data_IF_542598827690
#
_entry.id   IF_542598827690
#
_cell.length_a   1.000
_cell.length_b   1.000
_cell.length_c   1.000
_cell.angle_alpha   90.00
_cell.angle_beta   90.00
_cell.angle_gamma   90.00
#
_symmetry.space_group_name_H-M   'P 1'
#
loop_
_entity.id
_entity.type
_entity.pdbx_description
1 polymer ?
#
# COMPACT_ATOMS: atom_id res chain seq x y z
N UNK A 1 -29.66 13.50 -15.01
CA UNK A 1 -28.40 13.22 -14.24
C UNK A 1 -28.79 11.76 -13.51
N UNK A 2 -30.11 12.19 -12.32
CA UNK A 2 -30.95 11.07 -11.70
C UNK A 2 -30.86 9.60 -12.17
N UNK A 3 -31.76 10.05 -13.19
CA UNK A 3 -31.83 8.56 -13.89
C UNK A 3 -30.90 8.03 -14.57
N UNK A 4 -29.84 9.00 -15.26
CA UNK A 4 -28.79 8.13 -15.77
C UNK A 4 -27.63 7.13 -14.81
N UNK A 5 -27.83 7.37 -13.25
CA UNK A 5 -26.95 6.95 -12.53
C UNK A 5 -28.30 5.79 -11.98
N UNK A 6 -29.23 5.79 -11.66
CA UNK A 6 -30.10 4.76 -11.29
C UNK A 6 -30.03 3.58 -12.58
N UNK A 7 -29.91 3.67 -14.31
CA UNK A 7 -30.18 3.36 -15.31
C UNK A 7 -28.48 2.18 -15.29
N UNK A 8 -27.19 2.98 -14.77
CA UNK A 8 -26.56 2.43 -14.90
C UNK A 8 -25.65 1.35 -13.43
N UNK A 9 -26.64 1.80 -12.64
CA UNK A 9 -26.77 0.99 -10.90
C UNK A 9 -27.21 -0.35 -11.53
N UNK A 10 -28.49 -0.33 -11.97
CA UNK A 10 -29.38 -1.65 -12.80
C UNK A 10 -28.50 -2.63 -13.77
N UNK A 11 -28.04 -1.65 -14.05
CA UNK A 11 -26.78 -2.70 -15.69
C UNK A 11 -25.93 -2.97 -14.87
N UNK A 12 -25.29 -2.87 -13.60
CA UNK A 12 -24.09 -3.09 -13.25
C UNK A 12 -24.55 -4.31 -11.62
N UNK A 13 -25.97 -4.40 -11.61
CA UNK A 13 -26.89 -5.35 -10.70
C UNK A 13 -27.35 -6.80 -11.56
N UNK A 14 -27.39 -6.21 -13.60
CA UNK A 14 -27.89 -7.53 -14.42
C UNK A 14 -26.89 -8.13 -14.64
N UNK A 15 -25.50 -8.39 -14.10
CA UNK A 15 -24.64 -8.72 -15.04
C UNK A 15 -24.86 -10.27 -14.09
N UNK A 16 -24.28 -11.90 -14.70
CA UNK A 16 -24.58 -12.86 -13.84
C UNK A 16 -23.87 -12.76 -12.65
N UNK A 17 -25.22 -13.07 -11.81
CA UNK A 17 -24.58 -12.61 -10.08
C UNK A 17 -23.31 -13.14 -9.74
N UNK A 18 -22.64 -12.10 -8.68
CA UNK A 18 -21.00 -11.91 -8.79
C UNK A 18 -21.25 -12.72 -6.92
N UNK A 19 -20.97 -14.00 -7.47
CA UNK A 19 -20.85 -15.12 -6.28
C UNK A 19 -19.94 -14.65 -5.44
N UNK A 20 -19.12 -14.82 -4.59
CA UNK A 20 -18.38 -15.36 -3.50
C UNK A 20 -17.98 -16.30 -3.30
N UNK A 21 -17.07 -17.04 -4.41
CA UNK A 21 -16.03 -18.42 -4.52
C UNK A 21 -15.52 -18.40 -3.16
N UNK A 22 -14.64 -17.32 -2.67
CA UNK A 22 -13.63 -17.93 -1.93
C UNK A 22 -13.28 -16.43 -1.20
N UNK A 23 -12.82 -16.59 0.44
CA UNK A 23 -12.09 -15.63 1.28
C UNK A 23 -11.14 -16.12 1.85
N UNK A 24 -10.03 -14.78 1.69
CA UNK A 24 -8.63 -15.51 2.30
C UNK A 24 -8.18 -13.98 2.88
N UNK A 25 -7.65 -14.46 3.88
CA UNK A 25 -7.06 -13.23 4.88
C UNK A 25 -5.30 -13.23 5.14
N UNK A 26 -4.41 -12.58 5.12
CA UNK A 26 -3.20 -12.47 5.07
C UNK A 26 -2.66 -11.57 5.39
N UNK A 27 -1.22 -11.89 5.68
CA UNK A 27 -0.34 -11.07 6.47
C UNK A 27 1.16 -10.74 5.08
N UNK A 28 1.76 -9.44 5.03
CA UNK A 28 2.29 -9.36 4.61
C UNK A 28 4.19 -8.85 4.99
N UNK A 29 4.81 -8.88 4.50
CA UNK A 29 6.14 -7.83 5.10
C UNK A 29 6.78 -7.45 3.35
N UNK A 30 7.45 -6.38 3.84
CA UNK A 30 8.63 -6.08 2.22
C UNK A 30 9.16 -4.50 2.19
N UNK A 31 9.23 -4.44 1.37
CA UNK A 31 10.21 -2.46 1.33
C UNK A 31 9.27 -1.75 0.06
N UNK A 32 9.37 -0.66 0.48
CA UNK A 32 8.77 0.47 -0.60
C UNK A 32 10.09 1.12 -1.19
N UNK A 33 10.14 1.18 -2.57
CA UNK A 33 11.50 1.43 -3.22
C UNK A 33 11.35 2.97 -4.09
N UNK A 34 12.09 3.70 -4.26
CA UNK A 34 12.26 5.27 -5.13
C UNK A 34 10.90 5.62 -4.45
N UNK A 35 10.78 5.96 -3.62
CA UNK A 35 9.40 7.18 -2.90
C UNK A 35 10.21 8.54 -3.03
N UNK A 36 10.44 9.07 -4.15
CA UNK A 36 10.87 10.41 -4.31
C UNK A 36 9.52 11.46 -3.99
N UNK A 37 9.53 11.78 -3.36
CA UNK A 37 8.56 13.55 -3.36
C UNK A 37 8.91 14.45 -2.90
N UNK A 38 9.29 15.69 -3.68
CA UNK A 38 10.15 16.53 -3.85
C UNK A 38 9.53 18.16 -2.86
N UNK A 39 8.01 17.45 -2.17
CA UNK A 39 7.44 18.21 -1.65
C UNK A 39 7.65 17.74 -0.08
N UNK A 40 8.12 16.83 0.34
CA UNK A 40 8.31 16.17 1.56
C UNK A 40 10.12 16.02 2.11
N UNK A 41 11.08 16.41 1.33
CA UNK A 41 12.10 16.37 1.47
C UNK A 41 12.37 17.72 2.57
N UNK A 42 12.35 17.14 3.81
CA UNK A 42 13.33 17.39 5.03
C UNK A 42 14.72 17.39 5.29
N UNK A 43 15.24 18.32 4.65
CA UNK A 43 17.03 18.15 4.35
C UNK A 43 16.99 16.83 3.37
N UNK A 44 18.93 16.39 3.96
CA UNK A 44 19.04 15.46 2.44
C UNK A 44 18.47 14.05 3.38
N UNK A 45 16.94 13.83 4.00
CA UNK A 45 16.02 12.67 4.11
C UNK A 45 15.52 11.79 2.54
N UNK A 46 17.09 10.76 2.65
CA UNK A 46 16.80 9.72 1.63
C UNK A 46 15.28 8.83 1.89
N UNK A 47 14.37 8.86 0.88
CA UNK A 47 13.14 8.22 1.13
C UNK A 47 13.15 7.12 0.07
N UNK A 48 14.48 6.85 -0.52
CA UNK A 48 14.57 6.02 -1.64
C UNK A 48 14.24 4.64 -1.22
N UNK A 49 14.23 3.86 0.07
CA UNK A 49 13.95 3.07 0.87
C UNK A 49 13.35 2.67 2.25
N UNK A 50 11.96 2.22 2.01
CA UNK A 50 10.80 1.90 3.39
C UNK A 50 10.80 1.03 3.83
N UNK A 51 10.66 -0.26 4.97
CA UNK A 51 9.68 -0.74 5.65
C UNK A 51 8.29 -0.79 5.52
N UNK A 52 8.25 -2.28 4.68
CA UNK A 52 6.78 -2.17 5.09
C UNK A 52 5.98 -3.20 5.57
N UNK A 53 4.99 -3.13 6.46
CA UNK A 53 4.15 -4.36 6.83
C UNK A 53 2.68 -4.30 6.33
N UNK A 54 2.08 -5.42 6.10
CA UNK A 54 0.75 -4.65 5.95
C UNK A 54 -0.10 -6.22 6.21
N UNK A 55 -1.71 -6.01 6.13
CA UNK A 55 -2.95 -7.07 6.05
C UNK A 55 -3.30 -6.94 4.79
N UNK A 56 -4.29 -7.95 4.54
CA UNK A 56 -4.96 -8.20 3.16
C UNK A 56 -6.28 -9.05 3.39
N UNK A 57 -6.99 -9.02 2.86
CA UNK A 57 -8.06 -9.59 2.93
C UNK A 57 -8.87 -9.79 1.13
N UNK A 58 -8.53 -10.59 0.97
CA UNK A 58 -9.08 -11.49 -0.51
C UNK A 58 -10.32 -11.84 -1.23
N UNK A 59 -11.34 -11.33 -1.32
CA UNK A 59 -12.55 -11.84 -1.94
C UNK A 59 -12.97 -12.44 -3.28
N UNK A 60 -12.67 -13.68 -3.56
CA UNK A 60 -12.73 -13.92 -4.96
C UNK A 60 -13.86 -13.82 -5.63
N UNK A 61 -14.15 -13.80 -6.74
CA UNK A 61 -16.02 -13.79 -6.86
C UNK A 61 -15.64 -14.33 -8.47
N UNK A 62 -17.45 -14.62 -9.09
CA UNK A 62 -17.36 -14.82 -10.57
C UNK A 62 -18.18 -14.03 -11.07
N UNK A 63 -17.34 -13.68 -12.10
CA UNK A 63 -16.55 -13.90 -13.31
C UNK A 63 -15.08 -13.73 -12.51
N UNK A 64 -14.65 -14.78 -12.90
CA UNK A 64 -12.75 -14.95 -11.91
C UNK A 64 -12.09 -13.89 -11.55
N UNK A 65 -12.45 -12.38 -10.86
CA UNK A 65 -11.99 -11.41 -10.60
C UNK A 65 -12.00 -11.54 -9.03
N UNK A 66 -10.49 -11.27 -8.79
CA UNK A 66 -10.70 -11.05 -6.87
C UNK A 66 -10.62 -9.67 -6.63
N UNK A 67 -11.21 -9.26 -5.10
CA UNK A 67 -11.22 -8.17 -5.15
C UNK A 67 -9.84 -8.11 -3.39
N UNK A 68 -8.95 -7.14 -3.85
CA UNK A 68 -8.05 -7.15 -2.89
C UNK A 68 -8.13 -6.21 -1.69
N UNK A 69 -8.51 -5.97 -0.65
CA UNK A 69 -8.65 -4.74 0.57
C UNK A 69 -7.37 -4.78 0.61
N UNK A 70 -6.64 -4.33 1.18
CA UNK A 70 -5.58 -3.80 2.12
C UNK A 70 -5.16 -2.76 2.83
N UNK A 71 -4.70 -2.89 4.00
CA UNK A 71 -4.07 -1.93 4.84
C UNK A 71 -2.66 -2.11 5.13
N UNK A 72 -1.78 -1.64 4.92
CA UNK A 72 -0.17 -1.22 4.56
C UNK A 72 0.37 -0.06 5.28
N UNK A 73 1.34 -0.60 6.16
CA UNK A 73 2.13 0.74 7.51
C UNK A 73 3.23 0.73 6.75
N UNK A 74 4.13 1.74 6.03
CA UNK A 74 5.60 1.96 5.44
C UNK A 74 6.33 2.54 6.55
N UNK A 75 7.29 2.21 6.47
CA UNK A 75 8.16 3.44 7.66
C UNK A 75 9.41 3.69 7.20
N UNK A 76 10.16 4.65 7.41
CA UNK A 76 11.84 4.75 7.72
C UNK A 76 12.47 5.87 8.78
N UNK A 77 13.31 5.32 9.85
CA UNK A 77 13.38 6.30 10.79
C UNK A 77 14.63 6.75 10.48
N UNK A 78 15.43 8.14 10.40
CA UNK A 78 16.83 8.52 10.40
C UNK A 78 16.87 9.58 11.44
N UNK A 79 17.98 9.13 11.94
CA UNK A 79 19.06 10.02 13.05
C UNK A 79 19.61 11.41 12.21
N UNK A 80 19.41 12.29 13.07
CA UNK A 80 20.13 13.88 12.87
C UNK A 80 21.15 13.96 13.77
N UNK A 81 22.22 14.21 13.53
CA UNK A 81 23.01 15.14 14.83
C UNK A 81 23.19 17.03 14.81
N UNK A 82 22.75 17.07 15.86
CA UNK A 82 22.96 19.25 15.69
C UNK A 82 23.72 19.37 17.02
N UNK A 83 24.92 19.79 16.58
CA UNK A 83 25.38 20.52 17.96
C UNK A 83 25.75 19.48 19.43
N UNK A 84 25.99 18.35 18.57
CA UNK A 84 26.17 16.84 19.84
C UNK A 84 25.02 16.85 20.25
N UNK A 85 24.01 16.81 19.63
CA UNK A 85 22.18 16.52 20.57
C UNK A 85 22.11 15.79 19.18
N UNK A 86 21.33 14.64 19.55
CA UNK A 86 20.62 13.48 18.47
C UNK A 86 19.02 14.21 18.18
N UNK A 87 18.55 13.54 17.27
CA UNK A 87 17.35 13.33 16.49
C UNK A 87 17.10 12.54 15.83
N UNK A 88 15.83 11.77 16.48
CA UNK A 88 14.88 10.99 15.29
C UNK A 88 14.17 11.26 14.66
N UNK A 89 14.13 11.16 13.38
CA UNK A 89 12.76 11.88 12.32
C UNK A 89 12.26 10.26 11.56
N UNK A 90 11.12 10.00 12.03
CA UNK A 90 10.62 8.79 11.74
C UNK A 90 9.55 9.28 10.34
N UNK A 91 9.37 9.20 9.32
CA UNK A 91 8.57 9.34 8.33
C UNK A 91 7.51 7.90 8.31
N UNK A 92 6.32 8.09 7.85
CA UNK A 92 5.60 6.83 7.75
C UNK A 92 3.96 7.10 6.78
N UNK A 93 3.96 6.22 6.29
CA UNK A 93 2.57 6.15 5.17
C UNK A 93 1.76 5.13 5.59
N UNK A 94 0.61 5.42 5.87
CA UNK A 94 -0.67 4.41 6.13
C UNK A 94 -1.16 4.30 5.02
N UNK A 95 -1.55 3.20 4.15
CA UNK A 95 -2.39 3.12 2.88
C UNK A 95 -3.00 1.85 3.22
N UNK A 96 -4.51 2.34 2.90
CA UNK A 96 -5.45 1.38 2.41
C UNK A 96 -5.99 1.56 0.76
N UNK A 97 -5.70 0.19 0.42
CA UNK A 97 -6.38 -0.23 -1.05
C UNK A 97 -7.37 -0.97 -1.40
N UNK A 98 -7.79 -1.05 -2.41
CA UNK A 98 -8.82 -1.82 -2.89
C UNK A 98 -8.58 -1.88 -4.63
N UNK A 99 -8.46 -3.31 -4.79
CA UNK A 99 -7.45 -3.60 -6.27
C UNK A 99 -8.32 -4.63 -6.29
N UNK A 100 -8.76 -4.46 -8.43
CA UNK A 100 -9.04 -5.75 -8.87
C UNK A 100 -7.72 -6.57 -9.46
N UNK A 101 -7.76 -8.20 -9.38
CA UNK A 101 -6.78 -8.61 -9.80
C UNK A 101 -7.42 -9.88 -10.48
N UNK A 102 -7.08 -10.47 -11.43
CA UNK A 102 -6.89 -11.36 -12.64
C UNK A 102 -6.23 -12.34 -12.53
N UNK A 103 -6.67 -13.60 -11.50
CA UNK A 103 -5.58 -14.20 -11.58
C UNK A 103 -6.10 -15.54 -12.68
N UNK A 104 -4.30 -16.06 -12.82
CA UNK A 104 -4.19 -17.07 -14.13
C UNK A 104 -3.80 -18.67 -12.89
N UNK A 105 -5.16 -19.20 -13.02
CA UNK A 105 -5.04 -20.42 -12.02
C UNK A 105 -4.21 -21.18 -12.75
N UNK A 106 -3.16 -21.86 -12.11
CA UNK A 106 -2.26 -23.18 -11.81
C UNK A 106 -2.65 -23.74 -10.66
N UNK A 107 -2.49 -25.23 -10.96
CA UNK A 107 -2.37 -26.26 -9.69
C UNK A 107 -1.30 -25.89 -8.75
N UNK A 108 -0.73 -25.44 -8.57
CA UNK A 108 0.38 -25.49 -7.49
C UNK A 108 0.70 -23.34 -7.72
N UNK A 109 1.00 -22.96 -8.60
CA UNK A 109 1.66 -21.70 -8.97
C UNK A 109 0.73 -20.74 -9.92
N UNK A 110 -0.09 -19.77 -9.20
CA UNK A 110 -1.21 -18.75 -9.84
C UNK A 110 -0.28 -17.51 -9.89
N UNK A 111 0.03 -17.23 -11.29
CA UNK A 111 0.17 -15.55 -11.63
C UNK A 111 -0.68 -14.34 -10.76
N UNK A 112 -0.62 -13.70 -10.78
CA UNK A 112 -2.25 -12.25 -11.28
C UNK A 112 -1.58 -11.69 -11.59
N UNK A 113 -1.99 -10.45 -12.22
CA UNK A 113 -2.21 -8.85 -12.39
C UNK A 113 -3.38 -8.40 -12.23
N UNK A 114 -3.11 -6.91 -12.41
CA UNK A 114 -4.31 -6.15 -11.31
C UNK A 114 -3.55 -4.91 -11.15
N UNK A 115 -5.20 -3.66 -11.18
CA UNK A 115 -4.96 -2.83 -10.38
C UNK A 115 -5.77 -2.30 -9.44
N UNK A 116 -5.73 -0.53 -9.00
CA UNK A 116 -6.48 -0.22 -7.93
C UNK A 116 -6.26 0.89 -7.33
N UNK A 117 -6.56 1.74 -6.50
CA UNK A 117 -6.64 2.76 -5.88
C UNK A 117 -6.47 2.62 -4.34
N UNK A 118 -5.74 3.93 -4.27
CA UNK A 118 -5.25 3.97 -2.59
C UNK A 118 -5.57 4.91 -1.92
N UNK A 119 -5.80 5.15 -0.36
CA UNK A 119 -5.62 6.31 0.18
C UNK A 119 -4.44 6.29 0.96
N UNK A 120 -3.53 7.12 0.77
CA UNK A 120 -1.99 7.31 1.59
C UNK A 120 -2.25 8.11 2.68
N UNK A 121 -1.85 8.18 4.01
CA UNK A 121 -1.71 8.66 4.70
C UNK A 121 -0.50 8.93 5.50
N UNK A 122 0.02 9.69 4.61
CA UNK A 122 1.75 10.13 5.20
C UNK A 122 1.91 11.21 6.01
N UNK A 123 3.02 10.99 7.17
CA UNK A 123 3.00 11.42 8.75
C UNK A 123 4.39 11.30 8.89
N UNK A 124 4.69 12.33 9.81
CA UNK A 124 6.50 12.32 10.63
C UNK A 124 6.14 12.59 11.88
N UNK A 125 6.42 12.03 12.85
CA UNK A 125 6.68 11.70 13.78
C UNK A 125 8.86 12.17 14.39
N UNK A 126 8.52 12.85 15.33
CA UNK A 126 10.39 13.02 15.79
C UNK A 126 10.63 12.68 17.26
N UNK A 127 11.35 12.11 17.47
CA UNK A 127 11.99 12.76 18.99
C UNK A 127 13.34 13.20 19.26
N UNK A 128 12.71 14.03 19.75
CA UNK A 128 14.24 14.85 20.28
C UNK A 128 14.39 15.17 21.87
N UNK A 129 15.64 15.54 22.03
CA UNK A 129 16.02 16.15 23.77
C UNK A 129 15.56 17.41 24.06
N UNK A 130 15.13 18.33 25.09
CA UNK A 130 14.24 18.71 25.48
C UNK A 130 15.33 20.28 25.37
N UNK A 131 16.35 20.07 25.24
CA UNK A 131 17.44 20.90 25.19
C UNK A 131 17.40 21.65 23.51
N UNK A 132 17.14 20.68 22.56
CA UNK A 132 17.12 20.69 21.05
C UNK A 132 15.61 21.52 21.36
N UNK A 133 15.10 23.07 20.70
CA UNK A 133 14.42 23.43 20.03
C UNK A 133 14.43 23.29 18.81
N UNK A 134 13.39 22.93 18.03
CA UNK A 134 13.00 22.90 16.18
C UNK A 134 12.79 24.57 15.60
N UNK A 135 12.64 25.06 16.37
CA UNK A 135 12.34 26.00 15.98
C UNK A 135 13.42 27.55 15.90
N UNK A 136 14.18 27.00 17.18
CA UNK A 136 15.47 28.26 16.96
C UNK A 136 16.87 27.49 16.13
N UNK A 137 16.79 26.23 15.94
CA UNK A 137 17.40 25.63 14.78
C UNK A 137 16.60 25.55 13.71
N UNK A 138 16.25 26.35 13.11
CA UNK A 138 15.62 26.50 11.97
C UNK A 138 14.98 25.21 11.17
N UNK A 139 14.86 23.40 12.02
CA UNK A 139 14.12 22.79 11.91
C UNK A 139 12.74 22.78 11.51
N UNK A 140 12.25 22.40 10.19
CA UNK A 140 10.55 22.14 9.93
C UNK A 140 10.61 20.83 9.56
N UNK A 141 9.62 20.17 10.69
CA UNK A 141 8.83 18.87 10.48
C UNK A 141 7.50 19.44 9.48
N UNK A 142 7.60 18.69 8.55
CA UNK A 142 6.46 18.78 7.79
C UNK A 142 5.11 18.36 8.48
N UNK A 143 3.83 18.73 8.41
CA UNK A 143 2.28 18.25 8.59
C UNK A 143 2.20 17.02 7.89
N UNK A 144 1.03 15.92 8.59
CA UNK A 144 0.50 15.00 7.64
C UNK A 144 -0.26 15.58 6.70
N UNK A 145 -0.08 14.16 5.45
CA UNK A 145 -1.14 14.70 4.63
C UNK A 145 -1.96 13.65 4.34
N UNK A 146 -2.94 13.36 3.49
CA UNK A 146 -3.63 12.51 2.69
C UNK A 146 -3.38 12.58 1.66
N UNK A 147 -3.34 11.41 0.59
CA UNK A 147 -3.41 11.66 -0.66
C UNK A 147 -4.23 10.41 -1.31
N UNK A 148 -4.69 10.62 -2.85
CA UNK A 148 -5.17 9.50 -3.37
C UNK A 148 -4.18 9.25 -4.19
N UNK A 149 -4.03 7.71 -4.90
CA UNK A 149 -3.33 6.96 -5.33
C UNK A 149 -3.56 6.36 -5.95
N UNK A 150 -3.13 5.41 -7.26
CA UNK A 150 -3.33 4.58 -7.68
C UNK A 150 -2.22 3.80 -8.12
N UNK A 151 -2.19 2.22 -8.76
CA UNK A 151 -1.75 1.20 -8.67
C UNK A 151 -2.01 0.13 -9.65
N UNK A 152 -0.36 -0.48 -10.21
CA UNK A 152 -0.91 -1.10 -11.01
C UNK A 152 -0.20 -2.83 -10.33
N UNK A 153 -0.65 -4.00 -9.92
CA UNK A 153 0.29 -4.68 -9.59
C UNK A 153 0.38 -6.29 -10.18
N UNK A 154 1.30 -6.85 -9.81
CA UNK A 154 1.59 -8.34 -10.28
C UNK A 154 2.18 -8.99 -9.32
N UNK A 155 1.75 -10.48 -9.32
CA UNK A 155 2.46 -10.96 -8.46
C UNK A 155 1.83 -12.72 -8.26
N UNK A 156 2.53 -13.65 -7.87
CA UNK A 156 2.50 -15.24 -7.86
C UNK A 156 1.94 -15.79 -6.31
N UNK A 157 0.34 -16.12 -6.59
CA UNK A 157 0.39 -17.30 -5.27
C UNK A 157 1.40 -18.58 -5.34
N UNK A 158 1.55 -19.51 -4.40
CA UNK A 158 2.15 -20.48 -4.61
C UNK A 158 1.18 -21.18 -3.46
N UNK A 159 -0.01 -21.84 -4.09
CA UNK A 159 -0.60 -22.76 -3.36
C UNK A 159 -0.03 -24.41 -2.68
N UNK A 160 0.24 -24.25 -1.32
CA UNK A 160 0.79 -25.72 -0.52
C UNK A 160 -0.20 -26.89 -0.71
N UNK A 161 -0.26 -27.67 -1.42
CA UNK A 161 -2.01 -28.83 -0.99
C UNK A 161 -2.20 -28.89 0.38
N UNK A 162 -1.09 -29.57 0.84
CA UNK A 162 -0.98 -30.24 2.18
C UNK A 162 -1.31 -29.23 3.57
N UNK A 163 -1.71 -27.72 3.22
CA UNK A 163 -1.38 -26.47 4.41
C UNK A 163 -2.47 -25.75 3.83
N UNK A 164 -3.56 -25.26 5.36
CA UNK A 164 -4.27 -24.14 4.86
C UNK A 164 -4.29 -22.53 4.27
N UNK A 165 -3.04 -22.47 3.85
CA UNK A 165 -2.49 -20.96 3.38
C UNK A 165 -1.90 -21.28 2.13
N UNK A 166 -1.54 -19.91 1.61
CA UNK A 166 -0.51 -19.40 0.21
C UNK A 166 0.35 -19.24 0.40
N UNK A 167 1.54 -19.02 0.01
CA UNK A 167 2.58 -18.26 -0.21
C UNK A 167 2.64 -17.68 -0.90
N UNK A 168 2.70 -15.65 -0.94
CA UNK A 168 2.71 -15.00 -2.17
C UNK A 168 3.52 -14.06 -1.41
N UNK A 169 3.94 -13.46 -3.33
CA UNK A 169 4.93 -12.19 -3.89
C UNK A 169 4.24 -11.55 -4.69
N UNK A 170 4.42 -9.95 -4.25
CA UNK A 170 3.65 -9.25 -5.00
C UNK A 170 4.55 -8.10 -5.21
N UNK A 171 4.15 -7.09 -6.93
CA UNK A 171 5.03 -6.36 -7.19
C UNK A 171 4.22 -5.08 -7.06
N UNK A 172 4.06 -3.78 -6.49
CA UNK A 172 3.39 -2.85 -7.28
C UNK A 172 3.67 -1.74 -8.05
N UNK A 173 3.94 -0.96 -8.61
CA UNK A 173 3.73 0.32 -8.96
C UNK A 173 2.73 1.59 -8.95
N UNK A 174 3.62 2.74 -8.17
CA UNK A 174 2.34 3.23 -7.08
C UNK A 174 2.58 4.89 -8.01
N UNK A 175 1.35 5.32 -8.13
CA UNK A 175 0.80 6.51 -8.28
C UNK A 175 0.45 7.46 -7.34
N UNK A 176 1.15 8.43 -6.60
CA UNK A 176 0.62 9.68 -5.66
C UNK A 176 0.20 10.54 -6.56
N UNK A 177 -0.74 11.53 -6.23
CA UNK A 177 -0.96 13.07 -6.49
C UNK A 177 -0.75 13.40 -5.68
N UNK A 178 0.81 13.94 -5.99
CA UNK A 178 1.06 15.39 -4.80
C UNK A 178 0.64 16.70 -5.68
N UNK A 179 0.87 17.59 -4.54
CA UNK A 179 1.07 19.24 -5.49
C UNK A 179 1.83 19.01 -6.26
N UNK A 180 1.41 19.33 -7.46
CA UNK A 180 2.73 19.65 -8.56
C UNK A 180 2.97 19.04 -9.11
N UNK A 181 2.76 17.33 -8.75
CA UNK A 181 3.63 16.68 -9.49
C UNK A 181 2.97 15.40 -9.00
N UNK A 182 3.21 13.90 -10.04
CA UNK A 182 2.76 12.35 -9.93
C UNK A 182 3.80 12.11 -8.92
N UNK A 183 3.90 11.72 -7.68
CA UNK A 183 5.14 10.73 -7.15
C UNK A 183 5.01 9.40 -7.20
N UNK A 184 6.05 8.77 -7.73
CA UNK A 184 6.03 7.36 -8.53
C UNK A 184 7.23 6.37 -7.37
N UNK A 185 6.40 5.09 -6.64
CA UNK A 185 7.23 4.75 -5.94
C UNK A 185 6.90 2.71 -6.24
N UNK A 186 7.71 2.19 -5.98
CA UNK A 186 7.49 0.90 -6.20
C UNK A 186 7.62 0.36 -4.53
N UNK A 187 6.27 -1.35 -4.61
CA UNK A 187 6.73 -1.93 -3.52
C UNK A 187 6.65 -3.22 -3.82
N UNK A 188 7.62 -3.91 -3.17
CA UNK A 188 8.06 -5.51 -3.25
C UNK A 188 7.61 -5.78 -1.80
N UNK A 189 6.85 -7.13 -1.97
CA UNK A 189 6.26 -7.54 -0.42
C UNK A 189 5.96 -9.43 -0.58
N UNK A 190 5.96 -9.87 0.37
CA UNK A 190 5.91 -11.06 0.56
C UNK A 190 5.21 -11.53 1.59
N UNK A 191 4.20 -12.60 1.37
CA UNK A 191 3.19 -12.91 2.45
C UNK A 191 2.51 -14.46 2.27
N UNK A 192 1.41 -14.24 3.25
CA UNK A 192 1.42 -15.96 3.70
C UNK A 192 -0.28 -15.38 3.53
N UNK A 193 -1.49 -16.39 3.09
CA UNK A 193 -2.34 -15.85 3.05
C UNK A 193 -3.07 -16.90 3.27
N UNK A 194 -3.91 -17.43 4.28
CA UNK A 194 -4.67 -18.01 5.05
C UNK A 194 -6.81 -18.19 4.09
N UNK A 195 -6.65 -19.35 3.38
CA UNK A 195 -7.75 -19.50 2.81
C UNK A 195 -8.89 -19.67 4.00
N UNK A 196 -10.51 -18.94 3.77
CA UNK A 196 -11.41 -19.21 4.78
C UNK A 196 -12.17 -20.78 4.25
N UNK A 197 -12.36 -21.46 4.83
CA UNK A 197 -13.57 -22.47 4.58
C UNK A 197 -14.68 -21.80 4.18
#
# INVERSE_FOLDING_TARGET
MKKTAILLLCFLVSAPAFAITGLSFGVRGGMVSNYEQAGLTVGSFDTDKMNLIGAQLRIATLPTVNLIISGDYAWKNKQYDFGGQSFELKMHDITYAASLVYPFKFPVVSPYLGGGIGNHHLSFDYIRPLSLSLSDNGITVPGSVSRLGYHLMGGVNISLPAFPFEISAEYRMNWINTPGEVTKYNSVTAGLNFNLP
#
